data_IF_404450054275
#
_entry.id   IF_404450054275
#
_cell.length_a   1.000
_cell.length_b   1.000
_cell.length_c   1.000
_cell.angle_alpha   90.00
_cell.angle_beta   90.00
_cell.angle_gamma   90.00
#
_symmetry.space_group_name_H-M   'P 1'
#
loop_
_entity.id
_entity.type
_entity.pdbx_description
1 polymer ?
#
# COMPACT_ATOMS: atom_id res chain seq x y z
N UNK A 1 -5.80 -18.42 -7.46
CA UNK A 1 -4.73 -17.17 -8.13
C UNK A 1 -5.12 -15.90 -8.46
N UNK A 2 -6.43 -15.37 -8.99
CA UNK A 2 -6.71 -13.58 -8.99
C UNK A 2 -6.02 -13.04 -8.02
N UNK A 3 -6.00 -13.44 -6.55
CA UNK A 3 -6.08 -12.23 -5.79
C UNK A 3 -4.45 -12.32 -5.30
N UNK A 4 -3.13 -12.96 -5.95
CA UNK A 4 -2.11 -12.94 -5.80
C UNK A 4 -1.64 -12.39 -7.19
N UNK A 5 -2.45 -12.60 -8.57
CA UNK A 5 -2.22 -11.51 -9.57
C UNK A 5 -2.23 -10.10 -9.72
N UNK A 6 -3.28 -10.01 -9.07
CA UNK A 6 -4.00 -8.60 -8.57
C UNK A 6 -2.82 -7.76 -7.75
N UNK A 7 -2.20 -8.89 -6.73
CA UNK A 7 -1.18 -8.63 -6.02
C UNK A 7 -0.14 -7.61 -6.35
N UNK A 8 0.20 -8.66 -7.88
CA UNK A 8 1.90 -8.24 -8.51
C UNK A 8 1.82 -7.03 -9.43
N UNK A 9 -0.28 -7.29 -9.74
CA UNK A 9 -0.24 -5.30 -10.60
C UNK A 9 0.02 -4.36 -9.96
N UNK A 10 -0.70 -4.60 -8.54
CA UNK A 10 -0.59 -3.51 -7.76
C UNK A 10 0.83 -2.96 -7.33
N UNK A 11 1.98 -4.33 -7.20
CA UNK A 11 3.30 -3.61 -7.29
C UNK A 11 3.75 -3.29 -8.03
N UNK A 12 3.82 -3.85 -9.19
CA UNK A 12 4.19 -2.98 -10.63
C UNK A 12 3.31 -1.29 -10.67
N UNK A 13 2.29 -1.42 -10.60
CA UNK A 13 1.46 0.21 -10.61
C UNK A 13 2.58 1.07 -9.50
N UNK A 14 2.48 0.18 -8.33
CA UNK A 14 3.11 1.12 -6.86
C UNK A 14 4.96 1.89 -7.61
N UNK A 15 5.26 0.49 -8.18
CA UNK A 15 6.85 0.23 -8.74
C UNK A 15 6.60 1.99 -9.63
N UNK A 16 5.82 2.22 -10.66
CA UNK A 16 6.21 2.65 -11.57
C UNK A 16 5.72 4.13 -11.08
N UNK A 17 4.74 4.17 -10.70
CA UNK A 17 4.21 5.40 -9.88
C UNK A 17 5.32 6.47 -8.66
N UNK A 18 6.04 5.26 -7.90
CA UNK A 18 6.50 5.61 -6.69
C UNK A 18 7.97 5.27 -6.14
N UNK A 19 8.64 4.31 -7.12
CA UNK A 19 9.91 3.97 -6.98
C UNK A 19 10.46 2.97 -5.59
N UNK A 20 9.09 2.18 -5.07
CA UNK A 20 9.62 2.22 -3.71
C UNK A 20 10.66 1.06 -3.89
N UNK A 21 12.02 1.25 -2.81
CA UNK A 21 13.05 0.43 -2.58
C UNK A 21 12.93 -1.13 -1.99
N UNK A 22 11.17 -1.85 -1.72
CA UNK A 22 11.03 -2.78 -1.17
C UNK A 22 9.07 -2.45 -1.25
N UNK A 23 8.34 -3.74 -0.30
CA UNK A 23 7.16 -4.24 0.21
C UNK A 23 6.67 -4.65 0.87
N UNK A 24 5.75 -4.87 1.43
CA UNK A 24 4.97 -5.30 2.44
C UNK A 24 3.73 -6.20 2.11
N UNK A 25 3.97 -7.36 1.85
CA UNK A 25 2.41 -7.90 1.55
C UNK A 25 1.92 -8.40 2.71
N UNK A 26 0.64 -8.13 3.16
CA UNK A 26 0.40 -9.37 3.97
C UNK A 26 -1.27 -8.96 4.43
N UNK A 27 -1.86 -10.48 5.28
CA UNK A 27 -3.25 -9.99 5.37
C UNK A 27 -3.40 -9.77 6.93
N UNK A 28 -4.52 -9.38 7.71
CA UNK A 28 -4.97 -9.70 8.86
C UNK A 28 -6.44 -10.69 9.12
N UNK A 29 -6.02 -12.27 9.84
CA UNK A 29 -7.53 -12.53 10.08
C UNK A 29 -7.70 -13.18 11.50
N UNK A 30 -8.68 -12.43 11.64
CA UNK A 30 -9.26 -12.65 13.02
C UNK A 30 -9.28 -11.33 13.81
N UNK A 31 -9.91 -11.20 14.62
CA UNK A 31 -9.47 -9.82 15.15
C UNK A 31 -8.36 -10.01 16.16
N UNK A 32 -7.47 -11.13 16.71
CA UNK A 32 -6.69 -10.74 17.52
C UNK A 32 -5.31 -10.73 16.48
N UNK A 33 -5.81 -10.98 15.27
CA UNK A 33 -4.47 -10.40 13.87
C UNK A 33 -4.65 -8.53 13.66
N UNK A 34 -5.90 -8.25 14.22
CA UNK A 34 -6.14 -6.59 13.81
C UNK A 34 -6.66 -6.37 12.66
N UNK A 35 -7.56 -7.47 12.32
CA UNK A 35 -8.40 -7.54 11.60
C UNK A 35 -9.55 -6.46 11.69
N UNK A 36 -9.56 -4.73 10.84
CA UNK A 36 -10.56 -4.23 11.07
C UNK A 36 -11.72 -4.58 10.78
N UNK A 37 -11.89 -4.82 9.49
CA UNK A 37 -13.35 -5.63 9.03
C UNK A 37 -13.60 -6.88 9.03
N UNK A 38 -14.18 -7.17 10.14
CA UNK A 38 -14.03 -8.77 10.75
C UNK A 38 -15.07 -9.26 10.10
N UNK A 39 -15.42 -9.28 8.56
CA UNK A 39 -15.95 -10.52 7.68
C UNK A 39 -15.15 -10.21 6.49
N UNK A 40 -14.26 -9.29 6.26
CA UNK A 40 -13.93 -9.12 4.75
C UNK A 40 -12.24 -9.38 4.94
N UNK A 41 -11.48 -10.55 4.22
CA UNK A 41 -10.20 -10.67 3.95
C UNK A 41 -10.22 -9.16 3.26
N UNK A 42 -8.81 -8.93 3.13
CA UNK A 42 -8.21 -8.14 2.24
C UNK A 42 -6.78 -8.27 2.35
N UNK A 43 -5.60 -8.26 1.35
CA UNK A 43 -4.54 -8.27 1.25
C UNK A 43 -3.93 -6.63 0.87
N UNK A 44 -3.30 -6.56 1.93
CA UNK A 44 -2.40 -4.97 2.36
C UNK A 44 -0.80 -4.87 1.36
N UNK A 45 -0.82 -3.98 0.34
CA UNK A 45 0.24 -4.04 -0.55
C UNK A 45 0.69 -2.75 -0.09
N UNK A 46 1.54 -2.54 0.81
CA UNK A 46 2.50 -1.54 0.98
C UNK A 46 4.07 -1.22 1.00
N UNK A 47 3.98 -0.09 0.11
CA UNK A 47 5.73 0.70 -0.26
C UNK A 47 6.67 0.81 0.61
N UNK A 48 7.51 0.53 0.86
CA UNK A 48 8.62 0.69 1.57
C UNK A 48 9.75 1.68 1.00
N UNK A 49 9.91 2.32 1.83
CA UNK A 49 11.17 3.05 1.84
C UNK A 49 12.71 2.89 2.47
N UNK A 50 13.38 3.32 2.62
CA UNK A 50 14.63 3.41 3.93
C UNK A 50 14.57 4.32 4.73
N UNK A 51 14.26 4.49 6.08
CA UNK A 51 14.14 5.07 6.95
C UNK A 51 12.40 5.73 6.37
N UNK A 52 11.21 5.28 6.21
CA UNK A 52 9.99 5.64 5.90
C UNK A 52 9.35 5.90 6.74
N UNK A 53 9.72 5.26 7.84
CA UNK A 53 9.43 5.67 9.59
C UNK A 53 10.96 6.85 10.20
N UNK A 54 10.71 7.65 10.52
CA UNK A 54 11.85 8.89 11.15
C UNK A 54 11.23 9.43 12.44
N UNK A 55 12.09 10.09 12.89
CA UNK A 55 11.60 11.00 14.32
C UNK A 55 10.40 11.63 14.27
N UNK A 56 9.62 12.16 13.37
CA UNK A 56 8.22 12.31 13.37
C UNK A 56 7.56 11.56 13.87
N UNK A 57 7.59 10.98 13.19
CA UNK A 57 6.64 9.14 13.11
C UNK A 57 7.23 8.60 14.94
N UNK A 58 8.20 8.57 15.66
CA UNK A 58 8.74 7.86 16.28
C UNK A 58 8.68 8.26 17.82
N UNK A 59 8.77 9.42 17.35
CA UNK A 59 9.01 10.34 18.84
C UNK A 59 7.68 11.67 18.62
N UNK A 60 7.77 12.04 17.84
CA UNK A 60 6.59 12.95 17.66
C UNK A 60 5.00 12.31 17.96
N UNK A 61 5.16 11.37 17.54
CA UNK A 61 3.91 10.65 17.74
C UNK A 61 3.19 10.62 15.86
N UNK A 62 3.80 11.65 15.13
CA UNK A 62 2.88 12.16 14.04
C UNK A 62 3.17 11.35 12.79
N UNK A 63 2.29 10.98 12.08
CA UNK A 63 2.61 10.75 10.54
C UNK A 63 2.85 11.68 9.42
N UNK A 64 3.46 12.11 8.89
CA UNK A 64 3.09 12.98 7.82
C UNK A 64 2.83 11.95 6.44
N UNK A 65 1.95 12.85 5.91
CA UNK A 65 1.49 12.65 4.72
C UNK A 65 1.78 12.95 3.57
N UNK A 66 2.64 13.26 2.67
CA UNK A 66 2.85 14.03 1.77
C UNK A 66 2.53 14.30 0.39
N UNK A 67 1.15 13.56 0.31
CA UNK A 67 0.51 13.37 -0.86
C UNK A 67 -1.25 12.86 -0.35
N UNK A 68 -2.10 13.51 -1.01
CA UNK A 68 -3.47 13.48 -0.83
C UNK A 68 -4.06 11.72 -1.21
N UNK A 69 -4.99 11.60 -1.09
CA UNK A 69 -5.20 10.06 -1.57
C UNK A 69 -6.29 10.38 -2.60
N UNK A 70 -6.50 11.12 -3.17
CA UNK A 70 -7.48 12.00 -4.22
C UNK A 70 -6.25 11.91 -5.62
N UNK A 71 -4.62 12.58 -5.17
CA UNK A 71 -4.21 12.41 -5.56
C UNK A 71 -3.05 10.96 -6.18
N UNK A 72 -2.85 10.11 -5.04
CA UNK A 72 -2.36 9.01 -5.52
C UNK A 72 -3.36 8.03 -6.11
N UNK A 73 -4.47 8.37 -6.08
CA UNK A 73 -5.39 7.53 -6.72
C UNK A 73 -5.78 7.58 -8.14
N UNK A 74 -5.61 9.14 -8.54
CA UNK A 74 -5.62 9.49 -9.77
C UNK A 74 -4.66 9.16 -10.47
N UNK A 75 -3.09 8.77 -10.15
CA UNK A 75 -1.92 8.44 -10.31
C UNK A 75 -1.92 6.87 -10.52
N UNK A 76 -2.26 5.91 -9.07
CA UNK A 76 -2.45 4.59 -10.00
C UNK A 76 -3.69 3.85 -10.61
N UNK A 77 -4.67 4.59 -10.85
CA UNK A 77 -5.36 4.86 -11.65
C UNK A 77 -5.24 4.29 -13.29
N UNK A 78 -4.00 5.60 -13.71
CA UNK A 78 -3.41 5.33 -14.72
C UNK A 78 -2.52 3.98 -15.32
N UNK A 79 -2.21 3.50 -14.13
CA UNK A 79 -1.21 2.09 -14.09
C UNK A 79 -2.18 1.10 -14.59
N UNK A 80 -3.70 1.17 -13.16
CA UNK A 80 -4.25 -0.30 -13.80
C UNK A 80 -5.03 0.05 -15.29
N UNK A 81 -5.23 1.10 -15.86
CA UNK A 81 -5.88 1.32 -16.77
C UNK A 81 -5.01 0.83 -18.03
N UNK A 82 -6.04 -0.53 -18.70
CA UNK A 82 -5.65 -0.91 -19.94
C UNK A 82 -4.41 -0.53 -20.84
N UNK A 83 -3.50 -0.56 -21.17
CA UNK A 83 -2.97 0.48 -22.59
C UNK A 83 -3.67 0.25 -23.67
N UNK A 84 -3.85 1.86 -23.92
CA UNK A 84 -4.93 1.70 -25.17
C UNK A 84 -4.33 1.50 -26.65
#
# INVERSE_FOLDING_TARGET
>A
AEMILLAREAERALRAVYRPAGFNLGMNIGECAGAGVAGHIHLHVVPRWPADSNFMTTVGETRVLPERLEDTYAKLLKEFAPAK
#
